data_IF_530410613564
#
_entry.id   IF_530410613564
#
_cell.length_a   1.000
_cell.length_b   1.000
_cell.length_c   1.000
_cell.angle_alpha   90.00
_cell.angle_beta   90.00
_cell.angle_gamma   90.00
#
_symmetry.space_group_name_H-M   'P 1'
#
loop_
_entity.id
_entity.type
_entity.pdbx_description
1 polymer ?
#
# COMPACT_ATOMS: atom_id res chain seq x y z
N UNK A 1 38.47 2.87 22.98
CA UNK A 1 38.07 3.35 21.38
C UNK A 1 36.45 3.85 21.60
N UNK A 2 36.41 4.85 21.58
CA UNK A 2 34.50 5.11 21.38
C UNK A 2 34.32 5.48 19.68
N UNK A 3 33.56 4.59 19.12
CA UNK A 3 33.32 4.80 17.81
C UNK A 3 31.89 5.44 18.24
N UNK A 4 32.15 6.53 18.34
CA UNK A 4 31.10 7.32 17.47
C UNK A 4 29.83 7.05 16.33
N UNK A 5 28.87 6.37 16.50
CA UNK A 5 27.85 5.86 15.51
C UNK A 5 27.47 7.05 15.36
N UNK A 6 27.56 7.37 14.00
CA UNK A 6 26.58 8.72 13.00
C UNK A 6 25.55 8.45 13.05
N UNK A 7 25.09 9.38 14.38
CA UNK A 7 23.29 9.51 14.24
C UNK A 7 23.51 10.05 12.43
N UNK A 8 22.74 9.11 11.49
CA UNK A 8 22.08 9.97 10.00
C UNK A 8 21.22 10.74 10.79
N UNK A 9 21.27 12.13 10.37
CA UNK A 9 20.02 13.19 10.24
C UNK A 9 19.10 12.38 9.70
N UNK A 10 17.49 11.56 10.96
CA UNK A 10 16.76 11.36 9.47
C UNK A 10 15.49 11.97 10.47
N UNK A 11 15.54 13.10 10.48
CA UNK A 11 14.51 14.33 10.49
C UNK A 11 13.84 13.82 8.95
N UNK A 12 13.10 12.73 8.88
CA UNK A 12 12.22 12.32 7.52
C UNK A 12 11.10 13.14 8.11
N UNK A 13 10.42 14.45 7.29
CA UNK A 13 9.21 15.34 7.89
C UNK A 13 7.94 14.06 7.85
N UNK A 14 7.49 13.61 8.68
CA UNK A 14 6.32 13.03 8.09
C UNK A 14 5.20 14.19 7.54
N UNK A 15 4.23 13.98 6.53
CA UNK A 15 3.27 14.94 5.87
C UNK A 15 2.04 13.99 6.50
N UNK A 16 0.62 15.11 6.54
CA UNK A 16 -0.62 14.80 6.44
C UNK A 16 -1.00 14.73 5.03
N UNK A 17 -1.48 13.89 4.84
CA UNK A 17 -2.73 13.82 3.75
C UNK A 17 -4.14 13.62 3.96
N UNK A 18 -4.79 14.60 3.42
CA UNK A 18 -6.38 14.65 4.02
C UNK A 18 -6.87 14.55 5.14
N UNK A 19 -5.67 14.82 6.05
CA UNK A 19 -5.85 14.49 7.87
C UNK A 19 -5.45 12.84 8.24
N UNK A 20 -4.72 11.86 7.06
CA UNK A 20 -3.87 11.43 7.71
C UNK A 20 -2.62 11.24 7.75
N UNK A 21 -2.12 11.36 8.96
CA UNK A 21 -0.63 11.92 9.27
C UNK A 21 0.03 11.08 9.15
N UNK A 22 1.34 10.81 9.21
CA UNK A 22 2.72 9.70 8.92
C UNK A 22 2.78 8.96 7.90
N UNK A 23 2.50 9.87 6.78
CA UNK A 23 3.09 9.44 5.47
C UNK A 23 4.46 10.26 5.21
N UNK A 24 5.58 9.08 4.84
CA UNK A 24 7.07 9.75 4.51
C UNK A 24 7.48 9.47 3.04
N UNK A 25 7.21 10.51 2.21
CA UNK A 25 7.92 10.19 0.78
C UNK A 25 9.15 9.64 0.50
N UNK A 26 8.86 8.67 -0.03
CA UNK A 26 10.18 7.74 -0.90
C UNK A 26 11.12 8.89 -1.20
N UNK A 27 12.41 8.96 -1.07
CA UNK A 27 13.67 10.10 -1.03
C UNK A 27 13.88 10.01 -2.55
N UNK A 28 13.40 9.54 -3.37
CA UNK A 28 13.93 9.34 -4.89
C UNK A 28 12.79 8.93 -5.98
N UNK A 29 11.46 9.04 -5.32
CA UNK A 29 10.48 8.86 -6.41
C UNK A 29 9.24 9.56 -5.69
N UNK A 30 8.87 10.64 -6.03
CA UNK A 30 7.81 11.61 -5.98
C UNK A 30 6.47 10.98 -5.88
N UNK A 31 5.50 11.39 -5.06
CA UNK A 31 4.50 10.73 -4.79
C UNK A 31 4.09 8.99 -3.85
N UNK A 32 5.33 8.38 -4.09
CA UNK A 32 5.54 7.29 -3.50
C UNK A 32 5.63 7.62 -1.84
N UNK A 33 4.91 6.76 -1.27
CA UNK A 33 4.54 7.30 0.34
C UNK A 33 4.60 6.14 1.46
N UNK A 34 5.82 6.01 2.36
CA UNK A 34 5.54 4.88 3.53
C UNK A 34 4.83 5.77 4.07
N UNK A 35 3.47 5.01 4.51
CA UNK A 35 2.07 4.98 5.66
C UNK A 35 2.96 4.72 6.82
N UNK A 36 3.12 4.80 7.60
CA UNK A 36 3.45 4.43 9.03
C UNK A 36 2.44 5.43 10.59
N UNK A 37 1.06 5.10 10.02
CA UNK A 37 0.72 5.82 11.07
C UNK A 37 0.32 5.13 12.02
N UNK A 38 0.25 3.28 11.87
CA UNK A 38 0.18 2.65 12.46
C UNK A 38 1.55 1.74 12.85
N UNK A 39 2.28 2.14 12.26
CA UNK A 39 3.90 1.48 13.31
C UNK A 39 3.62 1.67 14.83
N UNK A 40 4.45 0.49 15.16
CA UNK A 40 5.22 -0.27 14.39
C UNK A 40 4.01 -1.80 14.07
N UNK A 41 3.09 -1.65 14.15
CA UNK A 41 1.89 -2.57 14.27
C UNK A 41 1.63 -3.21 13.17
N UNK A 42 1.69 -1.88 11.91
CA UNK A 42 1.34 -2.45 10.00
C UNK A 42 1.94 -0.94 9.80
N UNK A 43 2.53 -1.34 8.23
CA UNK A 43 2.24 -0.31 7.07
C UNK A 43 1.82 -0.56 5.82
N UNK A 44 2.51 0.09 5.06
CA UNK A 44 2.01 -0.36 3.54
C UNK A 44 2.95 1.22 2.77
N UNK A 45 3.15 0.89 1.61
CA UNK A 45 3.74 2.10 0.44
C UNK A 45 2.30 1.94 -0.21
N UNK A 46 2.33 3.01 -0.78
CA UNK A 46 1.01 3.86 -1.43
C UNK A 46 1.78 4.63 -2.80
N UNK A 47 1.28 4.33 -3.58
CA UNK A 47 2.31 5.13 -5.15
C UNK A 47 0.50 5.66 -5.74
N UNK A 48 0.94 7.25 -5.47
CA UNK A 48 -0.22 8.00 -5.97
C UNK A 48 -0.25 8.66 -7.30
N UNK A 49 -0.61 8.06 -8.26
CA UNK A 49 -1.47 9.01 -9.14
C UNK A 49 -2.02 9.61 -9.83
N UNK A 50 -2.14 10.34 -10.94
CA UNK A 50 -3.60 11.17 -11.35
C UNK A 50 -4.60 10.89 -10.89
N UNK A 51 -5.38 9.89 -11.03
CA UNK A 51 -6.70 9.18 -10.67
C UNK A 51 -6.53 8.33 -10.31
N UNK A 52 -5.74 7.87 -9.49
CA UNK A 52 -5.67 6.27 -8.71
C UNK A 52 -4.45 6.28 -7.79
N UNK A 53 -4.56 5.03 -6.74
CA UNK A 53 -3.50 4.77 -5.87
C UNK A 53 -3.82 3.66 -6.05
N UNK A 54 -2.42 2.78 -6.48
CA UNK A 54 -1.72 1.53 -5.83
C UNK A 54 -1.10 1.28 -4.40
N UNK A 55 -1.63 0.06 -4.02
CA UNK A 55 -1.45 0.00 -2.26
C UNK A 55 -0.25 -0.81 -2.53
N UNK A 56 1.10 -1.34 -2.11
CA UNK A 56 2.23 -2.28 -2.26
C UNK A 56 2.47 -2.66 -0.88
N UNK A 57 3.05 -3.33 -0.07
CA UNK A 57 4.40 -3.97 0.64
C UNK A 57 3.34 -3.71 2.09
N UNK A 58 1.87 -4.10 2.11
CA UNK A 58 1.26 -4.49 3.06
C UNK A 58 1.62 -5.20 4.08
N UNK A 59 1.79 -5.22 5.71
CA UNK A 59 2.31 -5.43 6.29
C UNK A 59 1.35 -5.17 7.75
N UNK A 60 1.12 -6.45 8.56
CA UNK A 60 1.31 -6.36 9.85
C UNK A 60 2.08 -7.26 10.39
N UNK A 61 2.97 -6.77 11.22
CA UNK A 61 4.65 -7.43 11.18
C UNK A 61 4.15 -8.39 12.26
N UNK A 62 3.63 -8.69 13.51
CA UNK A 62 3.46 -9.85 14.30
C UNK A 62 1.82 -10.45 14.07
N UNK A 63 2.42 -11.94 14.23
CA UNK A 63 1.45 -13.18 14.19
C UNK A 63 0.30 -12.67 15.01
N UNK A 64 0.48 -12.59 16.10
CA UNK A 64 -0.18 -11.92 17.33
C UNK A 64 -1.28 -11.21 17.10
N UNK A 65 -0.62 -9.82 15.84
CA UNK A 65 -1.94 -8.82 16.16
C UNK A 65 -2.16 -9.06 14.76
N UNK A 66 -2.49 -9.69 13.74
CA UNK A 66 -3.16 -10.25 12.98
C UNK A 66 -4.84 -10.98 13.66
N UNK A 67 -5.64 -10.81 12.53
CA UNK A 67 -6.56 -10.81 12.79
C UNK A 67 -7.85 -10.32 13.80
N UNK A 68 -7.06 -8.91 14.28
CA UNK A 68 -7.35 -7.79 15.15
C UNK A 68 -7.84 -6.66 14.57
N UNK A 69 -7.79 -6.38 13.25
CA UNK A 69 -8.54 -5.20 12.53
C UNK A 69 -7.31 -4.23 12.34
N UNK A 70 -6.18 -4.62 12.84
CA UNK A 70 -4.96 -3.66 12.17
C UNK A 70 -4.68 -3.25 10.40
N UNK A 71 -5.35 -4.50 9.65
CA UNK A 71 -4.78 -4.49 8.01
C UNK A 71 -5.97 -3.60 7.65
N UNK A 72 -7.05 -3.91 8.38
CA UNK A 72 -8.04 -3.08 7.94
C UNK A 72 -7.73 -1.92 8.31
N UNK A 73 -8.01 -1.64 9.87
CA UNK A 73 -7.64 -0.12 9.86
C UNK A 73 -6.57 0.83 9.20
N UNK A 74 -5.85 -0.01 8.67
CA UNK A 74 -4.25 0.87 7.84
C UNK A 74 -5.35 1.22 6.71
N UNK A 75 -5.84 0.22 6.11
CA UNK A 75 -6.53 0.81 4.49
C UNK A 75 -7.77 1.32 4.59
N UNK A 76 -8.27 1.26 5.85
CA UNK A 76 -9.93 2.77 6.06
C UNK A 76 -8.79 3.66 6.18
N UNK A 77 -7.90 4.31 6.80
CA UNK A 77 -6.47 5.71 7.24
C UNK A 77 -5.93 5.74 5.42
N UNK A 78 -5.84 5.02 4.78
CA UNK A 78 -5.62 5.11 3.04
C UNK A 78 -6.82 5.89 2.55
N UNK A 79 -7.74 5.23 2.32
CA UNK A 79 -9.24 5.50 1.97
C UNK A 79 -9.39 7.16 2.67
N UNK A 80 -9.05 7.15 3.41
CA UNK A 80 -9.64 9.02 4.62
C UNK A 80 -8.82 9.63 3.90
N UNK A 81 -7.12 9.39 3.38
CA UNK A 81 -5.88 10.16 2.59
C UNK A 81 -6.36 10.20 1.19
N UNK A 82 -7.35 9.24 0.62
CA UNK A 82 -7.28 9.63 -0.69
C UNK A 82 -8.53 9.32 -1.65
N UNK A 83 -10.21 10.01 -0.59
CA UNK A 83 -11.33 9.85 -0.96
C UNK A 83 -11.62 9.41 -2.33
N UNK A 84 -11.30 10.53 -2.75
CA UNK A 84 -11.76 10.18 -4.74
C UNK A 84 -10.82 9.64 -5.31
N UNK A 85 -9.73 9.27 -5.42
CA UNK A 85 -8.89 8.09 -5.77
C UNK A 85 -9.56 6.79 -6.32
N UNK A 86 -9.35 6.57 -7.19
CA UNK A 86 -9.37 4.85 -7.81
C UNK A 86 -8.19 3.74 -6.82
N UNK A 87 -8.49 3.61 -5.49
CA UNK A 87 -7.34 2.43 -4.85
C UNK A 87 -7.58 1.21 -5.52
N UNK A 88 -6.52 0.51 -5.70
CA UNK A 88 -6.78 -0.60 -6.01
C UNK A 88 -4.70 -1.63 -5.50
N UNK A 89 -5.49 -2.61 -5.80
CA UNK A 89 -4.41 -4.14 -4.94
C UNK A 89 -3.85 -4.88 -6.29
N UNK A 90 -2.85 -4.99 -6.20
CA UNK A 90 -2.46 -6.51 -6.83
C UNK A 90 -2.05 -7.53 -5.45
N UNK A 91 -2.67 -8.76 -5.56
CA UNK A 91 -2.55 -9.52 -4.32
C UNK A 91 -2.01 -10.91 -4.28
N UNK A 92 -1.39 -11.79 -3.37
CA UNK A 92 -1.25 -13.18 -3.66
C UNK A 92 -2.65 -13.89 -3.22
N UNK A 93 -2.73 -14.62 -3.27
CA UNK A 93 -3.67 -15.91 -2.87
C UNK A 93 -4.43 -15.99 -1.62
N UNK A 94 -2.81 -16.10 -1.01
CA UNK A 94 -3.16 -16.34 0.92
C UNK A 94 -3.64 -15.23 1.23
N UNK A 95 -3.90 -14.01 1.11
CA UNK A 95 -4.15 -12.87 1.49
C UNK A 95 -5.44 -12.65 0.39
N UNK A 96 -5.98 -13.30 -0.56
CA UNK A 96 -7.11 -12.75 -1.44
C UNK A 96 -8.32 -12.25 -0.66
N UNK A 97 -8.55 -13.42 0.00
CA UNK A 97 -10.03 -12.77 1.12
C UNK A 97 -10.07 -12.06 1.86
N UNK A 98 -8.72 -11.38 2.17
CA UNK A 98 -8.78 -9.93 3.19
C UNK A 98 -8.74 -8.53 2.21
N UNK A 99 -8.35 -9.18 0.75
CA UNK A 99 -8.74 -8.11 0.30
C UNK A 99 -10.18 -7.74 -0.69
N UNK A 100 -10.68 -8.74 -1.03
CA UNK A 100 -12.38 -8.83 -1.15
C UNK A 100 -13.05 -8.23 -0.02
N UNK A 101 -12.37 -8.30 1.12
CA UNK A 101 -13.36 -7.83 2.07
C UNK A 101 -13.03 -6.21 2.36
N UNK A 102 -11.66 -6.25 1.52
CA UNK A 102 -11.74 -4.42 1.90
C UNK A 102 -12.51 -3.69 0.40
N UNK A 103 -12.40 -4.29 -0.66
CA UNK A 103 -13.84 -4.04 -1.66
C UNK A 103 -15.00 -3.88 -0.94
N UNK A 104 -15.53 -4.85 -0.75
CA UNK A 104 -16.83 -5.02 -0.15
C UNK A 104 -17.24 -3.62 0.90
N UNK A 105 -16.29 -3.20 1.81
CA UNK A 105 -16.14 -2.38 2.98
C UNK A 105 -15.96 -1.20 2.12
N UNK A 106 -16.14 -0.97 0.70
CA UNK A 106 -15.65 0.23 0.16
C UNK A 106 -14.30 1.10 0.18
N UNK A 107 -13.11 0.25 1.04
CA UNK A 107 -11.91 0.76 1.77
C UNK A 107 -11.06 0.81 0.42
N UNK A 108 -11.08 -0.23 -0.75
CA UNK A 108 -10.36 -0.27 -1.78
C UNK A 108 -11.60 -0.36 -2.70
N UNK A 109 -11.29 0.04 -4.77
CA UNK A 109 -12.12 -0.12 -5.22
C UNK A 109 -12.29 -1.63 -6.04
N UNK A 110 -10.77 -1.61 -6.44
CA UNK A 110 -10.42 -3.27 -7.05
C UNK A 110 -9.11 -3.81 -7.16
N UNK A 111 -9.42 -5.22 -7.33
CA UNK A 111 -8.57 -6.12 -6.95
C UNK A 111 -8.23 -6.30 -8.58
N UNK A 112 -6.89 -6.01 -9.00
CA UNK A 112 -6.47 -6.34 -10.54
C UNK A 112 -5.63 -7.20 -10.78
N UNK A 113 -5.37 -8.37 -10.32
CA UNK A 113 -4.99 -9.53 -11.23
C UNK A 113 -5.78 -10.74 -10.29
N UNK A 114 -5.45 -11.19 -11.43
CA UNK A 114 -6.56 -12.71 -11.74
C UNK A 114 -6.20 -13.87 -11.00
N UNK A 115 -4.74 -13.83 -11.07
CA UNK A 115 -4.01 -14.78 -10.71
C UNK A 115 -3.40 -15.18 -9.02
N UNK A 116 -3.17 -16.34 -8.39
CA UNK A 116 -2.74 -16.53 -6.97
C UNK A 116 -1.47 -16.56 -6.94
N UNK A 117 -0.70 -16.02 -8.02
CA UNK A 117 0.83 -15.32 -8.05
C UNK A 117 1.13 -14.44 -8.86
N UNK A 118 1.57 -13.16 -7.99
CA UNK A 118 1.55 -12.18 -8.65
C UNK A 118 2.91 -12.26 -9.86
N UNK A 119 1.97 -11.74 -11.18
CA UNK A 119 2.97 -11.58 -12.14
C UNK A 119 3.88 -10.45 -12.04
N UNK A 120 5.10 -10.38 -11.68
CA UNK A 120 6.09 -9.52 -11.74
C UNK A 120 6.09 -8.40 -12.86
N UNK A 121 5.77 -8.99 -14.28
CA UNK A 121 5.56 -8.35 -15.14
C UNK A 121 3.88 -7.32 -15.15
N UNK A 122 3.92 -6.35 -14.55
CA UNK A 122 2.89 -5.36 -14.47
C UNK A 122 2.41 -4.96 -16.25
N UNK A 123 2.81 -5.33 -16.97
CA UNK A 123 2.24 -4.82 -18.13
C UNK A 123 2.02 -6.32 -19.14
N UNK A 124 2.30 -7.88 -18.24
CA UNK A 124 1.48 -8.62 -19.09
C UNK A 124 0.03 -8.73 -18.91
N UNK A 125 0.27 -9.13 -20.69
CA UNK A 125 -1.29 -9.42 -21.07
C UNK A 125 -1.73 -10.54 -21.06
N UNK A 126 -1.20 -11.37 -21.29
CA UNK A 126 -1.43 -12.85 -20.63
C UNK A 126 -1.42 -13.33 -19.77
N UNK A 127 -1.06 -12.56 -18.64
CA UNK A 127 -1.66 -12.96 -17.14
C UNK A 127 -2.70 -12.06 -16.72
N UNK A 128 -3.03 -11.19 -17.67
CA UNK A 128 -4.21 -10.40 -17.01
C UNK A 128 -4.96 -10.05 -18.28
N UNK A 129 -5.74 -10.98 -19.02
CA UNK A 129 -6.88 -10.69 -19.88
C UNK A 129 -7.62 -9.68 -19.74
N UNK A 130 -8.68 -9.74 -18.25
CA UNK A 130 -9.61 -8.94 -18.24
C UNK A 130 -9.49 -8.19 -17.01
N UNK A 131 -8.42 -7.09 -16.58
CA UNK A 131 -8.45 -6.47 -15.75
C UNK A 131 -9.50 -5.52 -15.72
N UNK A 132 -9.76 -5.51 -14.34
CA UNK A 132 -11.43 -4.32 -13.75
C UNK A 132 -11.19 -2.99 -14.62
N UNK A 133 -10.03 -2.63 -14.50
CA UNK A 133 -10.07 -1.15 -15.21
C UNK A 133 -8.87 -0.77 -16.24
N UNK A 134 -8.13 -2.15 -16.38
CA UNK A 134 -7.09 -2.14 -17.50
C UNK A 134 -5.75 -1.87 -16.26
N UNK A 135 -5.67 -1.23 -15.22
CA UNK A 135 -4.42 -0.53 -14.65
C UNK A 135 -3.57 -1.55 -14.47
N UNK A 136 -2.09 -0.95 -14.48
CA UNK A 136 -0.82 -1.61 -14.36
C UNK A 136 0.26 -1.18 -13.02
N UNK A 137 1.09 -1.78 -12.74
CA UNK A 137 1.33 -1.82 -11.25
C UNK A 137 2.69 -0.52 -11.77
N UNK A 138 2.52 0.44 -11.10
CA UNK A 138 4.26 1.59 -11.43
C UNK A 138 5.21 0.70 -11.11
N UNK A 139 5.85 -0.08 -11.75
CA UNK A 139 7.30 0.23 -11.71
C UNK A 139 7.07 -1.78 -10.71
N UNK A 140 8.33 -2.37 -11.18
CA UNK A 140 8.84 -3.54 -10.08
C UNK A 140 9.76 -2.79 -9.23
N UNK A 141 9.19 -3.47 -7.75
CA UNK A 141 9.63 -3.42 -6.89
C UNK A 141 10.05 -4.73 -5.95
#
# INVERSE_FOLDING_TARGET
MNTKQNEGNFDAQFVCINGVSRFREHPHRERVWNYMGRAPISMCMVIELEDWVEIHNVIVHKPSQRGRGNGTAMIADIRQAFPDHHIWVNTGECSRGFWEKMVERGFIDSIENEYWWPCSDTTCTICHPTRTTGKRRCGSW
#
